data_IF_820236206778
#
_entry.id   IF_820236206778
#
_cell.length_a   1.000
_cell.length_b   1.000
_cell.length_c   1.000
_cell.angle_alpha   90.00
_cell.angle_beta   90.00
_cell.angle_gamma   90.00
#
_symmetry.space_group_name_H-M   'P 1'
#
loop_
_entity.id
_entity.type
_entity.pdbx_description
1 polymer ?
#
# COMPACT_ATOMS: atom_id res chain seq x y z
N UNK A 1 8.97 -42.47 33.32
CA UNK A 1 7.41 -41.86 32.55
C UNK A 1 7.87 -40.43 31.65
N UNK A 2 8.25 -39.57 32.01
CA UNK A 2 8.39 -38.19 31.39
C UNK A 2 8.73 -38.80 29.98
N UNK A 3 9.59 -39.27 29.75
CA UNK A 3 9.99 -39.91 28.35
C UNK A 3 8.96 -40.70 27.52
N UNK A 4 8.51 -41.72 28.15
CA UNK A 4 7.54 -42.14 27.44
C UNK A 4 6.23 -41.11 26.77
N UNK A 5 5.83 -40.37 27.66
CA UNK A 5 4.85 -39.58 27.35
C UNK A 5 5.08 -38.74 26.33
N UNK A 6 6.37 -38.02 26.09
CA UNK A 6 6.40 -37.38 25.51
C UNK A 6 6.84 -38.46 23.74
N UNK A 7 7.26 -39.03 24.05
CA UNK A 7 7.20 -39.95 22.40
C UNK A 7 6.12 -40.74 22.53
N UNK A 8 4.93 -40.80 23.38
CA UNK A 8 3.92 -41.13 23.14
C UNK A 8 3.07 -39.63 22.37
N UNK A 9 3.42 -38.10 22.59
CA UNK A 9 2.76 -37.90 21.91
C UNK A 9 3.41 -37.70 20.42
N UNK A 10 4.61 -37.63 20.76
CA UNK A 10 5.11 -37.72 19.24
C UNK A 10 4.57 -38.81 18.17
N UNK A 11 4.72 -39.48 18.54
CA UNK A 11 3.96 -40.99 17.74
C UNK A 11 2.11 -40.59 17.44
N UNK A 12 1.26 -39.89 18.29
CA UNK A 12 0.33 -39.36 17.84
C UNK A 12 -0.07 -38.48 17.25
N UNK A 13 1.01 -37.48 17.22
CA UNK A 13 1.42 -36.39 16.22
C UNK A 13 1.33 -36.47 14.57
N UNK A 14 2.64 -37.48 14.50
CA UNK A 14 3.08 -38.31 13.75
C UNK A 14 2.16 -39.31 13.13
N UNK A 15 1.21 -40.12 13.77
CA UNK A 15 0.01 -40.69 13.13
C UNK A 15 -1.10 -40.18 12.66
N UNK A 16 -1.54 -38.60 13.40
CA UNK A 16 -2.33 -37.50 12.61
C UNK A 16 -2.11 -36.77 11.27
N UNK A 17 -0.33 -36.50 10.86
CA UNK A 17 0.11 -36.09 10.03
C UNK A 17 0.28 -37.29 8.97
N UNK A 18 0.38 -38.85 9.21
CA UNK A 18 0.18 -39.80 8.24
C UNK A 18 -1.40 -40.08 7.53
N UNK A 19 -2.15 -39.67 8.87
CA UNK A 19 -3.78 -40.05 8.35
C UNK A 19 -4.46 -38.91 7.43
N UNK A 20 -3.91 -37.97 7.54
CA UNK A 20 -4.17 -36.87 6.78
C UNK A 20 -3.99 -36.76 5.05
N UNK A 21 -4.16 -37.85 4.72
CA UNK A 21 -5.06 -37.50 3.67
C UNK A 21 -3.86 -36.14 2.09
N UNK A 22 -3.42 -36.89 1.54
CA UNK A 22 -2.96 -35.98 0.13
C UNK A 22 -3.46 -35.03 -0.05
N UNK A 23 -5.18 -35.20 0.01
CA UNK A 23 -6.16 -34.04 -0.06
C UNK A 23 -5.81 -32.67 0.35
N UNK A 24 -5.18 -32.48 1.64
CA UNK A 24 -4.79 -31.37 2.50
C UNK A 24 -3.15 -30.42 1.89
N UNK A 25 -2.64 -31.45 1.50
CA UNK A 25 -1.39 -30.84 0.96
C UNK A 25 -1.62 -29.92 0.07
N UNK A 26 -3.03 -30.89 -0.98
CA UNK A 26 -3.06 -30.22 -2.45
C UNK A 26 -3.78 -29.25 -2.06
N UNK A 27 -4.70 -28.37 -0.72
CA UNK A 27 -5.12 -27.56 -0.62
C UNK A 27 -3.81 -26.23 -0.41
N UNK A 28 -3.02 -26.42 0.51
CA UNK A 28 -1.81 -25.64 0.68
C UNK A 28 -1.45 -24.78 -0.61
N UNK A 29 -1.48 -23.56 -0.62
CA UNK A 29 -0.30 -23.10 -1.31
C UNK A 29 1.22 -21.80 -0.94
N UNK A 30 1.97 -22.06 -0.99
CA UNK A 30 3.26 -21.32 -0.52
C UNK A 30 3.42 -19.94 -1.61
N UNK A 31 3.86 -19.01 -0.79
CA UNK A 31 4.27 -18.26 -1.91
C UNK A 31 5.70 -17.35 -1.03
N UNK A 32 6.23 -16.65 -1.60
CA UNK A 32 7.74 -16.17 -0.95
C UNK A 32 8.15 -15.15 -1.89
N UNK A 33 8.38 -13.97 -1.50
CA UNK A 33 9.53 -13.06 -2.04
C UNK A 33 10.36 -12.26 -1.22
N UNK A 34 11.70 -12.21 -1.84
CA UNK A 34 12.87 -11.54 -1.30
C UNK A 34 13.23 -10.31 -2.22
N UNK A 35 13.21 -9.67 -1.27
CA UNK A 35 13.90 -7.67 -2.01
C UNK A 35 15.37 -7.48 -1.75
N UNK A 36 16.22 -7.06 -2.36
CA UNK A 36 17.13 -5.87 -1.91
C UNK A 36 17.22 -4.92 -3.13
N UNK A 37 17.60 -3.88 -1.71
CA UNK A 37 17.52 -2.26 -2.61
C UNK A 37 18.73 -2.21 -2.20
N UNK A 38 18.88 -1.00 -3.27
CA UNK A 38 20.52 0.18 -3.28
C UNK A 38 19.00 1.52 -2.94
N UNK A 39 19.72 2.52 -2.63
CA UNK A 39 18.74 3.66 -2.26
C UNK A 39 19.56 4.74 -2.16
N UNK A 40 19.68 5.85 -2.34
CA UNK A 40 20.48 7.27 -2.69
C UNK A 40 19.20 7.91 -2.21
N UNK A 41 19.31 8.96 -1.22
CA UNK A 41 18.50 10.63 -0.60
C UNK A 41 19.26 11.47 -0.87
N UNK A 42 19.30 12.42 -1.73
CA UNK A 42 19.99 13.92 -1.39
C UNK A 42 19.62 15.07 -1.84
N UNK A 43 19.84 16.34 -1.33
CA UNK A 43 19.11 17.74 -1.74
C UNK A 43 17.55 17.19 -0.54
N UNK A 44 18.05 16.63 0.41
CA UNK A 44 16.62 17.19 1.26
C UNK A 44 17.01 17.92 2.10
N UNK A 45 15.93 19.14 1.50
CA UNK A 45 16.00 20.62 2.05
C UNK A 45 14.98 20.76 3.21
N UNK A 46 15.38 21.19 4.83
CA UNK A 46 14.49 21.29 5.66
C UNK A 46 13.79 22.43 5.71
N UNK A 47 12.61 22.75 6.62
CA UNK A 47 12.37 23.77 6.93
C UNK A 47 12.25 25.20 7.03
N UNK A 48 13.81 24.90 7.84
CA UNK A 48 14.42 25.97 8.60
C UNK A 48 15.89 26.33 7.20
N UNK A 49 15.82 26.00 6.08
CA UNK A 49 16.80 26.43 4.63
C UNK A 49 17.80 25.19 4.66
N UNK A 50 18.07 24.41 5.69
CA UNK A 50 19.63 24.05 5.46
C UNK A 50 19.32 22.75 5.16
N UNK A 51 20.12 21.78 4.99
CA UNK A 51 19.77 20.50 4.14
C UNK A 51 20.04 19.25 4.98
N UNK A 52 19.59 18.57 4.78
CA UNK A 52 20.17 17.00 5.63
C UNK A 52 21.26 16.38 4.55
N UNK A 53 22.38 15.73 5.63
CA UNK A 53 23.47 14.88 4.79
C UNK A 53 22.41 13.68 3.83
N UNK A 54 23.39 13.93 2.85
CA UNK A 54 22.92 12.57 1.57
C UNK A 54 23.04 11.46 2.44
N UNK A 55 22.31 10.55 1.83
CA UNK A 55 21.88 9.07 2.35
C UNK A 55 21.90 7.99 1.84
N UNK A 56 22.78 6.99 1.82
CA UNK A 56 22.93 5.62 1.07
C UNK A 56 22.28 4.45 2.23
N UNK A 57 21.59 4.02 1.31
CA UNK A 57 21.37 2.46 2.17
C UNK A 57 21.13 1.31 1.95
N UNK A 58 21.19 -0.20 2.05
CA UNK A 58 21.43 -1.47 1.55
C UNK A 58 20.29 -1.83 2.34
N UNK A 59 19.73 -2.13 2.09
CA UNK A 59 17.87 -2.93 2.53
C UNK A 59 17.82 -3.71 1.85
N UNK A 60 16.96 -5.00 2.89
CA UNK A 60 16.29 -6.00 2.64
C UNK A 60 15.05 -6.30 3.33
N UNK A 61 14.08 -7.12 2.23
CA UNK A 61 12.77 -7.69 2.96
C UNK A 61 12.51 -9.07 2.32
N UNK A 62 11.71 -9.75 3.67
CA UNK A 62 11.61 -11.14 2.98
C UNK A 62 10.10 -11.20 3.61
N UNK A 63 9.32 -12.03 2.60
CA UNK A 63 8.09 -12.31 2.99
C UNK A 63 7.73 -13.74 2.35
N UNK A 64 7.08 -14.45 3.30
CA UNK A 64 6.27 -15.37 3.26
C UNK A 64 4.74 -15.71 3.29
N UNK A 65 4.21 -16.45 2.39
CA UNK A 65 2.84 -16.27 2.91
C UNK A 65 2.13 -17.95 2.42
N UNK A 66 1.10 -17.91 3.18
CA UNK A 66 0.11 -19.68 3.16
C UNK A 66 -0.59 -18.90 2.81
N UNK A 67 -1.70 -20.43 1.54
CA UNK A 67 -3.19 -19.82 1.74
C UNK A 67 -3.20 -21.10 1.67
N UNK A 68 -4.83 -21.48 2.09
CA UNK A 68 -5.57 -23.11 2.70
C UNK A 68 -6.74 -22.95 1.94
N UNK A 69 -7.01 -23.76 1.02
CA UNK A 69 -8.26 -23.44 0.28
C UNK A 69 -9.06 -24.60 0.83
N UNK A 70 -9.89 -24.12 1.92
CA UNK A 70 -10.81 -25.01 2.08
C UNK A 70 -11.82 -25.60 1.08
N UNK A 71 -12.25 -24.94 0.81
CA UNK A 71 -13.49 -25.67 -0.36
C UNK A 71 -13.18 -24.51 -2.27
N UNK A 72 -14.27 -24.82 -2.99
CA UNK A 72 -14.12 -23.85 -4.14
C UNK A 72 -14.22 -22.27 -3.59
N UNK A 73 -14.82 -21.94 -3.00
CA UNK A 73 -15.38 -20.35 -2.26
C UNK A 73 -14.46 -20.63 -1.31
N UNK A 74 -14.48 -20.59 -0.53
CA UNK A 74 -13.53 -20.53 0.93
C UNK A 74 -12.12 -20.61 1.10
N UNK A 75 -11.30 -19.40 1.09
CA UNK A 75 -9.73 -19.60 1.16
C UNK A 75 -9.15 -18.64 3.23
N UNK A 76 -8.44 -19.79 3.37
CA UNK A 76 -7.78 -19.08 4.79
C UNK A 76 -6.17 -18.50 4.59
N UNK A 77 -5.78 -17.01 4.31
CA UNK A 77 -4.88 -16.70 4.27
C UNK A 77 -3.69 -16.08 5.09
N UNK A 78 -2.59 -16.50 5.05
CA UNK A 78 -2.04 -15.75 5.98
C UNK A 78 -0.24 -15.11 5.54
N UNK A 79 0.37 -14.00 5.69
CA UNK A 79 1.50 -13.51 5.59
C UNK A 79 2.45 -13.27 6.24
N UNK A 80 3.75 -13.85 6.60
CA UNK A 80 4.97 -12.85 7.61
C UNK A 80 5.97 -12.38 6.79
N UNK A 81 6.40 -11.37 7.39
CA UNK A 81 7.11 -10.32 6.75
C UNK A 81 8.13 -9.76 7.89
N UNK A 82 9.52 -9.67 7.33
CA UNK A 82 10.38 -8.93 7.95
C UNK A 82 10.02 -7.27 8.31
N UNK A 83 11.21 -6.71 9.46
CA UNK A 83 10.49 -5.44 9.71
C UNK A 83 9.47 -5.32 11.40
N UNK A 84 9.91 -3.57 11.24
CA UNK A 84 9.19 -3.56 12.72
C UNK A 84 7.83 -3.59 12.90
N UNK A 85 7.50 -4.71 13.66
CA UNK A 85 6.04 -4.68 13.53
C UNK A 85 4.80 -3.16 13.97
N UNK A 86 5.56 -2.38 14.38
CA UNK A 86 4.33 -0.87 14.56
C UNK A 86 4.44 0.06 13.35
N UNK A 87 5.84 -0.47 12.35
CA UNK A 87 5.82 0.22 11.33
C UNK A 87 5.61 -0.33 10.21
N UNK A 88 4.12 -0.34 9.39
CA UNK A 88 3.50 -1.20 8.20
C UNK A 88 4.05 -0.75 7.04
N UNK A 89 4.50 0.79 6.78
CA UNK A 89 4.86 0.97 5.42
C UNK A 89 6.08 0.53 5.35
N UNK A 90 7.07 0.34 6.13
CA UNK A 90 8.33 -0.14 5.82
C UNK A 90 8.98 -0.93 6.27
N UNK A 91 8.71 -1.97 5.63
CA UNK A 91 9.10 -3.59 5.51
C UNK A 91 10.50 -3.97 5.57
N UNK A 92 10.86 -2.94 5.20
CA UNK A 92 12.31 -2.90 4.44
C UNK A 92 13.73 -3.08 5.88
N UNK A 93 14.66 -3.97 6.09
CA UNK A 93 15.53 -3.29 7.32
C UNK A 93 17.05 -3.38 6.84
N UNK A 94 17.13 -2.17 7.02
CA UNK A 94 18.88 -2.09 6.35
C UNK A 94 19.66 -2.83 7.56
N UNK A 95 20.86 -2.72 6.31
CA UNK A 95 21.88 -3.04 6.92
C UNK A 95 22.74 -2.80 7.71
N UNK A 96 23.38 -3.42 8.96
CA UNK A 96 23.82 -2.54 9.91
C UNK A 96 22.93 -2.08 10.60
N UNK A 97 21.78 -2.15 10.61
CA UNK A 97 20.53 -1.46 11.69
C UNK A 97 21.35 -2.22 13.66
N UNK A 98 21.63 -3.01 13.15
CA UNK A 98 21.54 -4.20 14.48
C UNK A 98 23.52 -3.93 14.78
N UNK A 99 23.48 -2.15 15.17
CA UNK A 99 24.95 -2.28 15.34
C UNK A 99 25.70 -2.99 16.50
N UNK A 100 27.02 -3.48 16.52
CA UNK A 100 27.41 -4.67 18.02
C UNK A 100 27.19 -5.77 17.17
N UNK A 101 26.45 -6.50 17.49
CA UNK A 101 26.15 -8.11 17.46
C UNK A 101 25.11 -8.36 16.66
N UNK A 102 24.87 -7.90 15.37
CA UNK A 102 24.29 -8.33 13.92
C UNK A 102 22.91 -8.39 14.63
N UNK A 103 21.94 -7.96 15.58
CA UNK A 103 20.85 -7.96 16.09
C UNK A 103 19.47 -8.94 15.59
N UNK A 104 18.88 -10.09 15.67
CA UNK A 104 17.85 -10.99 15.78
C UNK A 104 16.94 -10.21 14.21
N UNK A 105 16.53 -10.29 13.79
CA UNK A 105 15.74 -9.83 12.62
C UNK A 105 14.05 -9.65 13.32
N UNK A 106 13.40 -8.65 13.38
CA UNK A 106 11.97 -8.45 13.77
C UNK A 106 11.45 -9.13 12.38
N UNK A 107 10.20 -10.03 13.06
CA UNK A 107 9.29 -10.95 12.12
C UNK A 107 7.79 -10.71 12.78
N UNK A 108 6.67 -10.24 11.77
CA UNK A 108 5.78 -9.63 12.06
C UNK A 108 4.50 -10.46 11.13
N UNK A 109 3.18 -11.12 11.31
CA UNK A 109 2.18 -11.04 10.40
C UNK A 109 1.25 -9.82 9.58
N UNK A 110 1.58 -9.85 8.49
CA UNK A 110 1.46 -8.58 7.62
C UNK A 110 0.07 -9.04 7.50
N UNK A 111 -0.39 -10.31 7.15
CA UNK A 111 -1.85 -10.53 6.44
C UNK A 111 -2.03 -11.90 7.31
N UNK A 112 -3.54 -11.77 7.65
CA UNK A 112 -3.68 -12.63 8.32
C UNK A 112 -5.54 -12.78 8.15
N UNK A 113 -6.34 -13.72 6.66
CA UNK A 113 -7.48 -12.98 6.53
C UNK A 113 -8.49 -14.93 6.46
N UNK A 114 -10.26 -14.30 6.36
CA UNK A 114 -10.73 -15.58 5.73
C UNK A 114 -11.50 -14.68 4.32
N UNK A 115 -11.40 -15.42 3.23
CA UNK A 115 -12.02 -15.04 1.81
C UNK A 115 -12.58 -15.53 1.65
N UNK A 116 -13.91 -15.28 0.66
CA UNK A 116 -14.69 -16.24 -0.20
C UNK A 116 -15.06 -15.59 -1.25
N UNK A 117 -15.16 -15.98 -2.25
CA UNK A 117 -15.41 -15.77 -3.55
C UNK A 117 -16.19 -16.61 -4.09
N UNK A 118 -17.69 -16.37 -4.34
CA UNK A 118 -18.71 -17.07 -4.44
C UNK A 118 -19.44 -16.70 -6.00
N UNK A 119 -19.52 -17.51 -7.10
CA UNK A 119 -19.99 -16.41 -8.45
C UNK A 119 -19.73 -15.20 -8.79
N UNK A 120 -20.88 -13.93 -8.40
CA UNK A 120 -20.45 -12.69 -8.66
C UNK A 120 -20.05 -11.85 -7.28
N UNK A 121 -20.13 -12.75 -6.02
CA UNK A 121 -19.83 -12.44 -4.83
C UNK A 121 -18.28 -12.63 -4.14
N UNK A 122 -17.79 -11.60 -3.56
CA UNK A 122 -16.35 -11.55 -3.52
C UNK A 122 -16.47 -10.70 -2.02
N UNK A 123 -15.53 -11.40 -0.88
CA UNK A 123 -15.52 -10.45 0.12
C UNK A 123 -14.71 -11.36 1.19
N UNK A 124 -14.39 -10.73 1.83
CA UNK A 124 -12.99 -11.29 2.87
C UNK A 124 -13.28 -10.06 4.47
N UNK A 125 -12.68 -11.17 5.60
CA UNK A 125 -12.53 -10.71 6.99
C UNK A 125 -11.06 -10.71 7.36
N UNK A 126 -10.46 -9.66 8.03
CA UNK A 126 -9.55 -9.55 8.96
C UNK A 126 -8.84 -8.86 8.83
N UNK A 127 -6.95 -9.49 8.04
CA UNK A 127 -6.39 -7.83 7.51
C UNK A 127 -5.51 -8.05 6.35
N UNK A 128 -6.10 -7.83 5.32
CA UNK A 128 -5.80 -8.24 3.79
C UNK A 128 -5.31 -6.88 3.10
N UNK A 129 -5.06 -6.92 2.05
CA UNK A 129 -4.44 -5.63 0.86
C UNK A 129 -5.76 -4.99 0.65
N UNK A 130 -5.07 -3.79 0.64
CA UNK A 130 -6.27 -2.78 -0.09
C UNK A 130 -7.11 -3.05 -1.37
N UNK A 131 -8.27 -3.23 -0.97
CA UNK A 131 -9.31 -3.52 -1.67
C UNK A 131 -9.66 -2.95 -3.08
N UNK A 132 -9.67 -1.75 -2.92
CA UNK A 132 -9.83 -1.27 -3.93
C UNK A 132 -9.50 -0.92 -4.76
N UNK A 133 -9.63 -0.56 -6.44
CA UNK A 133 -8.78 -0.61 -7.64
C UNK A 133 -8.30 0.84 -7.17
N UNK A 134 -7.09 0.80 -7.59
CA UNK A 134 -5.95 2.27 -7.60
C UNK A 134 -4.91 1.95 -8.80
N UNK A 135 -4.12 3.18 -9.15
CA UNK A 135 -3.18 2.48 -10.40
C UNK A 135 -1.33 3.33 -9.55
N UNK A 136 -1.84 3.73 -8.63
CA UNK A 136 -0.55 4.60 -7.98
C UNK A 136 -0.60 3.96 -6.17
N UNK A 137 0.29 4.63 -5.29
CA UNK A 137 0.58 4.46 -4.57
C UNK A 137 0.46 5.95 -3.39
N UNK A 138 -0.66 6.54 -3.73
CA UNK A 138 -0.20 8.22 -3.42
C UNK A 138 -1.47 8.31 -2.34
N UNK A 139 -2.59 7.69 -2.26
CA UNK A 139 -3.40 7.77 -1.77
C UNK A 139 -3.75 6.97 -1.22
N UNK A 140 -2.85 5.54 -1.05
CA UNK A 140 -3.00 4.27 -0.25
C UNK A 140 -1.70 3.50 -0.37
N UNK A 141 -0.45 3.50 0.33
CA UNK A 141 0.24 2.59 0.45
C UNK A 141 0.37 1.42 -0.15
N UNK A 142 1.24 0.52 -0.97
CA UNK A 142 0.88 -1.29 -1.19
C UNK A 142 1.48 -2.11 0.00
N UNK A 143 2.13 -1.64 1.17
CA UNK A 143 2.42 -1.71 2.30
C UNK A 143 1.55 -1.40 3.70
N UNK A 144 0.59 -0.90 3.23
CA UNK A 144 -0.61 -0.61 4.37
C UNK A 144 -2.16 -1.76 4.21
N UNK A 145 -2.20 -2.75 5.10
CA UNK A 145 -3.04 -3.37 4.98
C UNK A 145 -4.01 -3.64 6.11
N UNK A 146 -5.33 -3.09 5.46
CA UNK A 146 -6.60 -2.65 6.41
C UNK A 146 -7.04 -3.91 6.57
N UNK A 147 -7.44 -3.50 8.72
CA UNK A 147 -8.43 -4.42 9.19
C UNK A 147 -9.77 -4.12 9.16
N UNK A 148 -10.33 -5.62 8.62
CA UNK A 148 -11.85 -5.31 8.90
C UNK A 148 -12.47 -5.83 7.69
N UNK A 149 -13.55 -5.88 7.24
CA UNK A 149 -14.30 -6.24 6.04
C UNK A 149 -14.34 -5.93 4.88
N UNK A 150 -14.34 -5.99 3.66
CA UNK A 150 -14.20 -5.61 2.44
C UNK A 150 -15.69 -6.81 1.51
N UNK A 151 -16.21 -6.27 1.34
CA UNK A 151 -17.62 -7.07 0.49
C UNK A 151 -17.29 -6.39 -1.32
N UNK A 152 -17.67 -7.59 -2.24
CA UNK A 152 -17.60 -6.83 -3.66
C UNK A 152 -18.62 -7.62 -4.51
N UNK A 153 -19.44 -6.87 -5.41
CA UNK A 153 -20.07 -7.68 -6.39
C UNK A 153 -19.88 -7.18 -7.97
N UNK A 154 -19.65 -8.22 -8.61
CA UNK A 154 -19.31 -8.27 -9.99
C UNK A 154 -20.41 -8.61 -11.27
N UNK A 155 -20.75 -7.92 -11.74
CA UNK A 155 -21.58 -8.29 -13.14
C UNK A 155 -20.77 -7.85 -14.38
N UNK A 156 -21.26 -9.35 -15.38
CA UNK A 156 -20.40 -9.49 -16.43
C UNK A 156 -21.44 -9.37 -17.70
N UNK A 157 -20.73 -8.39 -18.16
CA UNK A 157 -21.80 -8.41 -19.87
C UNK A 157 -20.70 -8.77 -21.17
N UNK A 158 -21.83 -9.22 -22.17
CA UNK A 158 -21.05 -9.46 -23.46
C UNK A 158 -20.68 -8.40 -24.18
N UNK A 159 -21.37 -7.16 -23.70
CA UNK A 159 -21.10 -5.81 -24.27
C UNK A 159 -19.66 -5.35 -24.51
N UNK A 160 -19.65 -5.07 -25.39
CA UNK A 160 -18.16 -4.51 -26.09
C UNK A 160 -18.21 -3.15 -25.06
N UNK A 161 -18.99 -2.11 -25.14
CA UNK A 161 -19.09 -1.12 -24.18
C UNK A 161 -19.04 -1.15 -23.15
N UNK A 162 -19.64 -1.96 -22.24
CA UNK A 162 -19.31 -2.03 -20.99
C UNK A 162 -19.49 -3.85 -20.84
N UNK A 163 -17.96 -4.23 -20.61
CA UNK A 163 -17.53 -5.54 -20.38
C UNK A 163 -18.18 -6.14 -18.44
N UNK A 164 -17.77 -5.27 -17.75
CA UNK A 164 -17.95 -5.66 -16.64
C UNK A 164 -18.33 -3.96 -15.51
N UNK A 165 -19.13 -4.35 -14.41
CA UNK A 165 -19.28 -3.44 -13.26
C UNK A 165 -18.77 -4.24 -11.91
N UNK A 166 -18.16 -3.33 -11.48
CA UNK A 166 -18.07 -4.03 -10.10
C UNK A 166 -18.17 -3.14 -8.84
N UNK A 167 -19.25 -3.54 -7.88
CA UNK A 167 -19.49 -2.53 -6.79
C UNK A 167 -18.44 -3.16 -5.93
N UNK A 168 -17.43 -2.21 -4.61
CA UNK A 168 -16.96 -2.60 -3.55
C UNK A 168 -17.26 -1.70 -2.71
N UNK A 169 -17.48 -2.21 -1.30
CA UNK A 169 -17.44 -1.52 -0.10
C UNK A 169 -16.78 -2.19 0.53
N UNK A 170 -16.18 -1.20 1.69
CA UNK A 170 -15.40 -1.60 3.21
C UNK A 170 -15.52 -1.12 4.04
N UNK A 171 -15.35 -1.45 5.08
CA UNK A 171 -15.45 -1.06 6.60
C UNK A 171 -13.81 -1.30 7.75
N UNK A 172 -13.22 -1.01 8.03
CA UNK A 172 -11.90 -1.19 8.16
C UNK A 172 -11.81 0.10 9.54
N UNK A 173 -11.38 -0.93 11.08
CA UNK A 173 -10.50 0.01 12.14
C UNK A 173 -9.14 0.47 12.03
N UNK A 174 -9.07 1.70 12.26
CA UNK A 174 -7.69 2.04 12.25
C UNK A 174 -7.52 2.15 13.73
N UNK A 175 -8.28 1.98 14.79
CA UNK A 175 -7.82 2.38 16.04
C UNK A 175 -9.12 2.26 16.87
N UNK A 176 -8.75 1.79 17.44
CA UNK A 176 -10.10 1.39 18.59
C UNK A 176 -10.23 2.73 19.92
N UNK A 177 -11.48 3.18 19.73
CA UNK A 177 -11.66 4.43 20.54
C UNK A 177 -12.10 3.97 22.08
N UNK A 178 -12.26 3.07 22.58
CA UNK A 178 -13.03 2.90 24.14
C UNK A 178 -13.70 1.75 23.68
N UNK A 179 -15.02 1.33 24.90
CA UNK A 179 -16.12 0.51 24.81
C UNK A 179 -16.87 0.45 23.89
N UNK A 180 -16.99 1.44 22.73
CA UNK A 180 -18.65 1.43 21.70
C UNK A 180 -17.16 1.88 20.45
N UNK A 181 -17.82 0.55 19.14
CA UNK A 181 -17.85 0.58 18.15
C UNK A 181 -18.02 2.07 17.49
N UNK A 182 -18.48 2.91 17.91
CA UNK A 182 -19.17 4.56 17.96
C UNK A 182 -18.12 5.93 18.08
N UNK A 183 -17.21 5.14 18.80
CA UNK A 183 -15.90 5.99 19.55
C UNK A 183 -14.60 5.19 18.41
N UNK A 184 -14.62 4.05 17.95
CA UNK A 184 -13.39 3.85 17.18
C UNK A 184 -13.28 4.86 15.94
N UNK A 185 -12.10 5.18 15.46
CA UNK A 185 -11.62 5.07 14.36
C UNK A 185 -11.19 4.36 13.28
N UNK A 186 -12.27 4.95 11.80
CA UNK A 186 -11.80 4.00 10.71
C UNK A 186 -12.03 4.47 9.77
N UNK A 187 -12.12 3.62 8.93
CA UNK A 187 -12.12 3.94 7.43
C UNK A 187 -13.13 3.01 6.80
N UNK A 188 -14.24 3.70 5.53
CA UNK A 188 -14.76 3.18 5.07
C UNK A 188 -15.11 3.41 3.56
N UNK A 189 -15.15 2.52 2.51
CA UNK A 189 -15.02 2.74 1.28
C UNK A 189 -15.93 2.26 0.32
N UNK A 190 -16.59 3.49 -0.54
CA UNK A 190 -17.38 2.34 -1.43
C UNK A 190 -16.50 2.89 -3.24
N UNK A 191 -16.67 2.16 -3.81
CA UNK A 191 -16.23 2.30 -5.60
C UNK A 191 -16.60 1.33 -6.27
N UNK A 192 -17.09 1.85 -7.76
CA UNK A 192 -17.82 1.87 -8.52
C UNK A 192 -16.37 1.19 -9.72
N UNK A 193 -16.52 0.20 -10.18
CA UNK A 193 -15.26 0.19 -11.05
C UNK A 193 -15.70 -0.33 -12.43
N UNK A 194 -16.15 0.50 -13.70
CA UNK A 194 -16.27 0.04 -14.70
C UNK A 194 -15.10 -0.41 -15.82
N UNK A 195 -15.68 -1.44 -16.53
CA UNK A 195 -14.50 -1.96 -17.97
C UNK A 195 -15.21 -1.59 -19.10
N UNK A 196 -14.49 -1.43 -19.61
CA UNK A 196 -14.67 -0.81 -21.61
C UNK A 196 -14.32 -1.13 -22.66
N UNK A 197 -14.30 -1.34 -23.62
CA UNK A 197 -13.77 -1.66 -24.88
C UNK A 197 -12.73 -2.73 -24.64
N UNK A 198 -13.01 -3.90 -24.43
CA UNK A 198 -12.40 -4.62 -24.72
C UNK A 198 -10.89 -4.66 -23.00
N UNK A 199 -11.51 -4.11 -21.81
CA UNK A 199 -10.55 -3.62 -21.02
C UNK A 199 -9.33 -2.31 -21.27
N UNK A 200 -10.27 -1.67 -22.44
CA UNK A 200 -9.28 -0.69 -22.95
C UNK A 200 -9.14 0.92 -22.17
N UNK A 201 -9.99 0.69 -21.39
CA UNK A 201 -10.40 1.73 -20.35
C UNK A 201 -11.45 1.23 -19.31
N UNK A 202 -10.92 2.04 -18.48
CA UNK A 202 -11.62 1.88 -17.03
C UNK A 202 -12.07 3.16 -15.95
N UNK A 203 -13.06 2.79 -15.95
CA UNK A 203 -13.31 3.85 -14.59
C UNK A 203 -13.65 3.36 -13.43
N UNK A 204 -13.75 4.34 -12.58
CA UNK A 204 -13.32 4.09 -10.93
C UNK A 204 -13.69 4.96 -10.17
N UNK A 205 -14.71 5.79 -10.20
CA UNK A 205 -15.31 6.29 -9.10
C UNK A 205 -15.04 5.81 -7.88
N UNK A 206 -14.83 6.73 -6.74
CA UNK A 206 -15.06 5.98 -5.61
C UNK A 206 -15.81 7.37 -4.06
N UNK A 207 -15.81 6.66 -3.14
CA UNK A 207 -16.00 7.80 -1.85
C UNK A 207 -15.87 7.18 -0.69
N UNK A 208 -14.65 7.97 -0.49
CA UNK A 208 -13.79 7.26 1.01
C UNK A 208 -14.26 8.04 2.13
N UNK A 209 -14.53 7.79 2.69
CA UNK A 209 -15.00 8.14 4.73
C UNK A 209 -14.00 7.70 5.71
N UNK A 210 -13.12 8.61 6.39
CA UNK A 210 -11.99 8.93 7.41
C UNK A 210 -13.22 8.82 8.55
N UNK A 211 -13.19 8.66 9.97
CA UNK A 211 -13.10 8.80 11.02
C UNK A 211 -12.62 9.15 12.28
N UNK A 212 -12.46 10.05 12.54
CA UNK A 212 -11.52 10.47 13.82
C UNK A 212 -10.16 10.39 13.16
N UNK A 213 -9.55 11.11 12.10
CA UNK A 213 -7.90 10.70 11.87
C UNK A 213 -7.49 11.51 12.58
N UNK A 214 -6.04 11.16 13.38
CA UNK A 214 -5.45 11.91 13.76
C UNK A 214 -4.56 12.89 12.91
N UNK A 215 -4.11 13.93 13.54
CA UNK A 215 -3.23 14.73 12.55
C UNK A 215 -2.17 14.65 13.22
N UNK A 216 -0.79 14.38 12.81
CA UNK A 216 0.30 14.28 13.03
C UNK A 216 1.70 14.96 12.29
N UNK A 217 1.57 16.04 11.91
CA UNK A 217 2.28 16.95 11.07
C UNK A 217 3.59 16.98 11.57
N UNK A 218 3.72 16.79 13.02
CA UNK A 218 5.53 16.86 13.84
C UNK A 218 5.59 15.26 14.70
N UNK A 219 4.60 14.89 14.34
CA UNK A 219 4.98 13.45 15.18
C UNK A 219 4.31 13.52 16.18
N UNK A 220 3.74 14.28 16.60
CA UNK A 220 2.93 14.71 18.20
C UNK A 220 0.88 14.56 17.21
N UNK A 221 0.17 13.92 17.87
CA UNK A 221 -1.11 14.20 17.72
C UNK A 221 -1.59 15.53 18.37
N UNK A 222 -2.23 16.41 17.09
CA UNK A 222 -2.71 17.55 17.96
C UNK A 222 -4.11 17.88 17.72
N UNK A 223 -4.81 16.88 17.04
CA UNK A 223 -6.42 16.90 16.80
C UNK A 223 -6.69 15.89 16.06
N UNK A 224 -7.88 15.72 15.62
CA UNK A 224 -8.30 14.63 14.67
C UNK A 224 -9.32 14.83 13.58
N UNK A 225 -9.26 14.87 12.48
CA UNK A 225 -9.94 15.14 11.60
C UNK A 225 -10.72 14.04 11.18
N UNK A 226 -12.01 14.34 10.48
CA UNK A 226 -12.92 13.42 9.70
C UNK A 226 -12.34 14.15 7.91
N UNK A 227 -12.38 12.92 7.31
CA UNK A 227 -12.27 12.76 5.63
C UNK A 227 -13.25 12.46 4.45
N UNK A 228 -14.15 13.14 4.17
CA UNK A 228 -15.06 12.90 2.86
C UNK A 228 -14.31 13.64 1.59
N UNK A 229 -13.42 12.23 1.03
CA UNK A 229 -12.97 12.30 -0.05
C UNK A 229 -13.60 11.46 -0.92
N UNK A 230 -14.04 12.23 -2.08
CA UNK A 230 -14.60 12.20 -3.70
C UNK A 230 -13.33 11.73 -4.32
N UNK A 231 -13.20 10.47 -5.08
CA UNK A 231 -12.37 10.03 -6.11
C UNK A 231 -12.96 9.61 -7.27
N UNK A 232 -11.95 9.72 -8.07
CA UNK A 232 -12.19 9.37 -9.23
C UNK A 232 -11.22 9.34 -10.04
N UNK A 233 -10.75 8.05 -10.35
CA UNK A 233 -9.59 7.15 -10.98
C UNK A 233 -10.18 6.71 -12.27
N UNK A 234 -9.33 6.88 -13.52
CA UNK A 234 -9.66 6.76 -14.96
C UNK A 234 -8.17 6.00 -15.92
N UNK A 235 -8.13 5.19 -16.34
CA UNK A 235 -6.96 4.39 -17.25
C UNK A 235 -7.15 3.79 -18.53
N UNK A 236 -6.47 4.74 -19.58
CA UNK A 236 -6.72 3.99 -20.94
C UNK A 236 -5.74 3.32 -21.41
N UNK A 237 -5.71 2.26 -22.14
CA UNK A 237 -4.72 2.05 -23.10
C UNK A 237 -4.90 2.10 -23.97
N UNK A 238 -3.75 2.76 -25.02
CA UNK A 238 -4.00 3.31 -25.96
C UNK A 238 -3.47 2.41 -27.02
N UNK A 239 -2.12 2.20 -26.95
CA UNK A 239 -1.70 1.04 -27.59
C UNK A 239 -1.24 -0.21 -27.19
N UNK A 240 -1.60 -1.36 -28.04
CA UNK A 240 -1.70 -2.86 -27.71
C UNK A 240 -0.04 -3.20 -27.57
N UNK A 241 0.67 -2.92 -28.42
CA UNK A 241 2.31 -3.09 -28.40
C UNK A 241 3.20 -2.11 -29.28
N UNK A 242 4.03 -1.37 -28.48
CA UNK A 242 4.50 -2.08 -27.24
C UNK A 242 2.74 -0.91 -25.97
N UNK A 243 2.66 -1.86 -25.13
CA UNK A 243 1.49 -1.68 -24.39
C UNK A 243 1.43 0.20 -24.07
N UNK A 244 1.01 1.08 -24.35
CA UNK A 244 0.72 2.28 -23.98
C UNK A 244 -0.27 2.52 -23.14
N UNK A 245 -0.08 3.07 -21.72
CA UNK A 245 -1.61 3.38 -20.82
C UNK A 245 -1.19 4.85 -20.70
N UNK A 246 -2.26 5.54 -20.19
CA UNK A 246 -2.38 6.86 -19.66
C UNK A 246 -3.77 6.71 -18.18
N UNK A 247 -3.28 7.23 -17.66
CA UNK A 247 -4.24 7.24 -16.29
C UNK A 247 -4.52 8.55 -15.39
N UNK A 248 -5.16 8.98 -14.81
CA UNK A 248 -5.56 9.98 -13.36
C UNK A 248 -6.20 9.69 -12.63
N UNK A 249 -6.04 10.42 -11.28
CA UNK A 249 -6.56 9.83 -10.79
C UNK A 249 -6.85 11.77 -9.83
N UNK A 250 -8.00 11.96 -9.44
CA UNK A 250 -8.69 13.14 -9.46
C UNK A 250 -9.08 12.64 -7.80
N UNK A 251 -8.63 13.45 -6.20
CA UNK A 251 -8.98 13.60 -5.08
C UNK A 251 -9.63 14.91 -4.56
N UNK A 252 -10.69 14.82 -3.84
CA UNK A 252 -11.35 15.91 -3.33
C UNK A 252 -11.93 16.04 -2.16
N UNK A 253 -11.09 16.39 -0.95
CA UNK A 253 -11.68 15.63 0.51
C UNK A 253 -12.70 17.19 0.30
N UNK A 254 -13.59 16.54 0.60
CA UNK A 254 -15.45 17.77 0.43
C UNK A 254 -15.32 17.83 2.04
N UNK A 255 -14.78 17.49 2.81
CA UNK A 255 -14.87 18.03 4.69
C UNK A 255 -14.63 19.68 4.44
N UNK A 256 -15.65 20.82 5.34
CA UNK A 256 -15.62 21.93 5.70
C UNK A 256 -14.47 22.01 6.45
N UNK A 257 -13.05 22.16 6.46
CA UNK A 257 -11.95 21.80 7.39
C UNK A 257 -11.89 24.05 7.98
N UNK A 258 -12.76 24.85 7.65
CA UNK A 258 -12.45 26.05 8.42
C UNK A 258 -13.41 26.52 9.70
N UNK A 259 -14.00 25.53 9.83
CA UNK A 259 -14.91 24.63 10.98
C UNK A 259 -14.04 24.01 12.47
N UNK A 260 -12.37 24.39 12.12
CA UNK A 260 -11.49 23.41 13.01
C UNK A 260 -10.48 24.28 13.06
N UNK A 261 -10.74 25.20 14.67
CA UNK A 261 -9.96 26.76 14.91
C UNK A 261 -8.14 25.93 14.83
N UNK A 262 -7.93 24.70 14.96
CA UNK A 262 -6.90 23.81 14.78
C UNK A 262 -6.21 24.08 13.80
N UNK A 263 -6.75 24.08 12.76
CA UNK A 263 -6.14 23.78 11.44
C UNK A 263 -5.60 25.28 10.87
N UNK A 264 -4.45 25.57 10.81
CA UNK A 264 -4.16 26.91 9.88
C UNK A 264 -4.83 26.92 8.89
N UNK A 265 -5.18 28.87 8.53
CA UNK A 265 -5.56 29.22 7.53
C UNK A 265 -5.22 29.20 6.58
N UNK A 266 -3.91 28.53 6.51
CA UNK A 266 -3.41 28.71 4.97
C UNK A 266 -3.64 27.34 4.49
N UNK A 267 -4.03 25.86 5.20
CA UNK A 267 -3.85 24.74 5.08
C UNK A 267 -5.43 24.39 4.96
N UNK A 268 -6.37 25.05 5.40
CA UNK A 268 -7.90 24.74 5.34
C UNK A 268 -8.12 24.82 3.63
N UNK A 269 -7.82 25.04 2.86
CA UNK A 269 -8.27 25.30 1.48
C UNK A 269 -7.37 24.02 0.65
N UNK A 270 -6.08 23.12 1.17
CA UNK A 270 -5.21 21.95 0.90
C UNK A 270 -6.35 20.49 0.67
N UNK A 271 -6.99 20.45 0.34
CA UNK A 271 -8.28 19.71 0.20
C UNK A 271 -8.05 18.60 -1.41
N UNK A 272 -7.06 18.97 -2.38
CA UNK A 272 -7.04 18.80 -3.45
C UNK A 272 -5.85 17.68 -4.01
N UNK A 273 -6.43 16.64 -4.85
CA UNK A 273 -5.00 15.70 -5.32
C UNK A 273 -5.23 15.83 -6.95
N UNK A 274 -3.96 15.65 -7.71
CA UNK A 274 -4.27 14.81 -9.34
C UNK A 274 -2.76 13.80 -8.81
N UNK A 275 -2.80 12.91 -9.50
CA UNK A 275 -1.96 12.03 -9.88
C UNK A 275 -2.15 11.86 -11.88
N UNK A 276 -1.18 11.99 -12.58
CA UNK A 276 -1.01 11.94 -14.21
C UNK A 276 -0.13 10.42 -14.01
N UNK A 277 -0.41 9.92 -14.95
CA UNK A 277 0.44 8.31 -15.18
C UNK A 277 0.27 8.15 -16.34
N UNK A 278 1.77 7.73 -16.76
CA UNK A 278 2.24 7.15 -18.15
C UNK A 278 2.80 5.84 -18.09
N UNK A 279 2.59 5.03 -18.81
CA UNK A 279 3.12 3.60 -18.42
C UNK A 279 2.65 3.11 -20.24
N UNK A 280 4.56 2.42 -20.13
CA UNK A 280 5.14 1.70 -21.61
C UNK A 280 5.40 0.38 -21.28
N UNK A 281 5.38 -0.45 -22.08
CA UNK A 281 5.56 -1.30 -21.96
C UNK A 281 4.46 -2.42 -21.27
N UNK A 282 5.35 -3.98 -21.07
CA UNK A 282 5.03 -5.00 -20.20
C UNK A 282 6.03 -5.35 -18.91
N UNK A 283 5.53 -5.97 -18.12
CA UNK A 283 6.41 -6.11 -16.94
C UNK A 283 5.61 -7.87 -16.13
N UNK A 284 5.62 -8.49 -17.58
CA UNK A 284 5.09 -9.73 -17.02
C UNK A 284 6.21 -10.77 -17.50
N UNK A 285 6.57 -11.53 -18.65
CA UNK A 285 7.17 -12.45 -19.31
C UNK A 285 9.06 -12.18 -18.69
N UNK A 286 9.43 -12.89 -18.99
CA UNK A 286 11.26 -13.01 -19.24
C UNK A 286 11.35 -11.48 -20.20
N UNK A 287 12.21 -11.37 -20.13
CA UNK A 287 12.74 -10.61 -21.34
C UNK A 287 11.65 -8.83 -21.33
N UNK A 288 10.31 -8.90 -20.81
CA UNK A 288 9.35 -7.95 -20.49
C UNK A 288 10.49 -6.65 -20.20
N UNK A 289 9.98 -5.41 -20.29
CA UNK A 289 10.55 -4.25 -19.86
C UNK A 289 9.07 -3.25 -19.55
N UNK A 290 9.68 -2.85 -18.47
CA UNK A 290 7.91 -0.81 -18.60
C UNK A 290 8.94 0.26 -18.20
N UNK A 291 8.94 1.20 -18.60
CA UNK A 291 8.73 2.98 -17.87
C UNK A 291 7.68 3.42 -17.92
N UNK A 292 7.50 4.17 -16.51
CA UNK A 292 6.47 4.57 -16.16
C UNK A 292 6.45 6.05 -15.71
N UNK A 293 5.86 7.09 -15.79
CA UNK A 293 6.07 8.02 -15.24
C UNK A 293 4.93 8.55 -14.58
N UNK A 294 4.71 9.56 -13.59
CA UNK A 294 3.99 9.84 -12.27
C UNK A 294 4.48 11.55 -12.50
N UNK A 295 3.04 12.09 -12.47
CA UNK A 295 3.32 13.67 -12.07
C UNK A 295 2.20 13.78 -10.67
N UNK A 296 2.33 14.33 -9.87
CA UNK A 296 1.57 14.44 -9.07
C UNK A 296 1.70 15.80 -7.87
N UNK A 297 0.53 16.52 -7.65
CA UNK A 297 0.52 17.40 -6.87
C UNK A 297 -1.09 16.69 -5.92
N UNK A 298 -0.67 16.57 -4.80
CA UNK A 298 -1.44 16.39 -3.67
C UNK A 298 -1.16 17.10 -2.05
N UNK A 299 -2.38 17.84 -2.01
CA UNK A 299 -2.33 19.04 -1.35
C UNK A 299 -2.19 18.29 0.28
N UNK A 300 -2.86 18.70 1.63
CA UNK A 300 -2.56 18.48 2.30
C UNK A 300 -3.40 17.35 3.28
N UNK A 301 -4.59 18.15 2.78
CA UNK A 301 -6.05 16.92 2.98
C UNK A 301 -6.01 16.45 2.24
N UNK A 302 -5.79 16.34 1.02
CA UNK A 302 -6.39 15.10 -0.05
C UNK A 302 -6.40 14.03 0.14
N UNK A 303 -5.44 13.23 1.07
CA UNK A 303 -5.39 12.07 1.78
C UNK A 303 -4.89 11.95 2.86
N UNK A 304 -5.54 10.65 3.65
CA UNK A 304 -4.64 10.77 5.64
C UNK A 304 -3.83 10.16 4.88
N UNK A 305 -2.39 11.37 5.60
CA UNK A 305 -1.15 10.98 5.38
C UNK A 305 -0.24 9.79 6.02
N UNK A 306 -0.52 9.54 6.99
CA UNK A 306 0.03 7.88 7.58
C UNK A 306 0.02 6.93 6.58
N UNK A 307 -1.52 6.50 5.69
CA UNK A 307 -1.83 6.02 5.06
C UNK A 307 -0.99 5.86 3.41
N UNK A 308 -0.64 7.20 2.95
CA UNK A 308 -0.22 7.41 1.75
C UNK A 308 1.41 6.66 1.89
N UNK A 309 2.20 6.56 0.20
CA UNK A 309 3.61 6.22 0.56
C UNK A 309 4.05 7.42 1.26
N UNK A 310 5.49 6.86 1.19
CA UNK A 310 6.53 7.48 2.08
C UNK A 310 7.80 7.52 1.01
N UNK A 311 7.42 6.94 -0.04
CA UNK A 311 8.60 7.04 -0.73
C UNK A 311 9.18 8.68 -1.17
N UNK A 312 8.27 9.41 -1.67
CA UNK A 312 7.75 11.08 -2.47
C UNK A 312 8.25 11.96 -1.21
N UNK A 313 8.39 11.53 0.01
CA UNK A 313 8.70 12.59 1.15
C UNK A 313 10.38 12.64 1.48
N UNK A 314 11.11 13.34 1.86
CA UNK A 314 12.62 13.28 1.89
C UNK A 314 12.96 14.09 3.26
N UNK A 315 12.23 15.33 3.30
CA UNK A 315 12.70 16.26 4.20
C UNK A 315 12.88 15.98 5.70
N UNK A 316 12.56 14.84 5.81
CA UNK A 316 12.24 14.32 7.52
C UNK A 316 12.75 12.89 7.66
N UNK A 317 13.05 11.98 6.18
CA UNK A 317 12.81 10.93 6.02
C UNK A 317 11.98 9.94 6.29
N UNK A 318 10.37 10.67 6.42
CA UNK A 318 9.26 10.94 6.84
C UNK A 318 8.62 9.21 6.86
N UNK A 319 8.22 8.66 8.47
CA UNK A 319 7.63 7.55 8.55
C UNK A 319 6.27 7.87 9.43
N UNK A 320 5.91 7.01 9.62
CA UNK A 320 4.70 7.27 10.42
C UNK A 320 4.90 7.87 12.15
N UNK A 321 5.96 7.79 12.30
CA UNK A 321 6.63 7.94 13.87
C UNK A 321 7.32 8.98 13.88
N UNK A 322 7.57 9.62 12.46
CA UNK A 322 8.74 10.81 11.96
C UNK A 322 7.99 11.69 12.43
N UNK A 323 8.77 13.00 13.48
CA UNK A 323 8.10 14.20 13.98
C UNK A 323 7.62 15.32 12.76
N UNK A 324 8.06 14.79 11.11
CA UNK A 324 7.63 15.86 10.32
C UNK A 324 5.90 15.13 9.53
N UNK A 325 6.21 13.13 9.82
CA UNK A 325 4.94 12.82 9.56
C UNK A 325 4.18 13.00 8.11
N UNK A 326 5.40 13.66 7.55
CA UNK A 326 4.86 14.87 6.39
C UNK A 326 4.34 13.68 5.24
N UNK A 327 3.62 12.82 4.45
CA UNK A 327 3.63 11.94 3.77
C UNK A 327 2.32 12.49 2.56
N UNK A 328 2.27 13.68 2.41
CA UNK A 328 1.38 14.85 1.89
C UNK A 328 1.72 16.12 1.47
N UNK A 329 0.71 16.94 1.08
CA UNK A 329 1.12 18.28 1.08
C UNK A 329 2.42 18.59 0.18
N UNK A 330 2.72 17.72 -0.77
CA UNK A 330 3.88 17.59 -1.86
C UNK A 330 3.71 17.53 -3.47
N UNK A 331 4.70 18.46 -4.40
CA UNK A 331 4.20 18.07 -6.09
C UNK A 331 5.56 17.16 -6.40
N UNK A 332 5.30 16.86 -7.65
CA UNK A 332 6.97 15.77 -7.91
C UNK A 332 6.63 15.04 -9.09
N UNK A 333 7.72 14.42 -9.23
CA UNK A 333 7.86 13.33 -10.67
C UNK A 333 8.40 12.49 -10.10
N UNK A 334 7.61 10.73 -10.48
CA UNK A 334 8.33 9.65 -10.08
C UNK A 334 9.04 9.57 -11.29
N UNK A 335 9.67 8.25 -11.75
CA UNK A 335 10.20 7.69 -13.07
C UNK A 335 10.55 6.47 -12.50
N UNK A 336 10.05 5.42 -13.11
CA UNK A 336 10.30 4.06 -13.04
C UNK A 336 10.38 3.34 -14.42
N UNK A 337 11.63 2.59 -13.80
CA UNK A 337 11.94 1.01 -15.28
C UNK A 337 11.70 -0.26 -14.82
N UNK A 338 11.35 -0.69 -15.39
CA UNK A 338 11.87 -2.29 -14.94
C UNK A 338 12.05 -3.39 -15.77
N UNK A 339 12.92 -4.50 -15.45
CA UNK A 339 13.07 -5.43 -16.38
C UNK A 339 12.95 -6.67 -15.94
N UNK A 340 11.99 -7.73 -16.86
CA UNK A 340 11.70 -8.90 -16.08
C UNK A 340 12.88 -9.67 -16.58
N UNK A 341 13.68 -10.20 -15.46
CA UNK A 341 15.01 -10.93 -15.85
C UNK A 341 15.15 -12.48 -15.96
N UNK A 342 13.68 -13.33 -15.44
CA UNK A 342 12.98 -14.13 -15.62
C UNK A 342 12.13 -14.65 -15.03
N UNK A 343 11.31 -15.35 -14.86
CA UNK A 343 9.79 -15.63 -13.95
C UNK A 343 9.64 -15.06 -12.36
N UNK A 344 10.93 -15.46 -12.00
CA UNK A 344 11.35 -15.30 -10.51
C UNK A 344 12.10 -13.95 -10.32
N UNK A 345 12.98 -13.75 -11.57
CA UNK A 345 13.96 -12.07 -10.77
C UNK A 345 13.37 -10.93 -11.89
N UNK A 346 13.48 -10.00 -10.89
CA UNK A 346 12.93 -8.77 -11.33
C UNK A 346 13.96 -7.36 -11.31
N UNK A 347 14.06 -6.40 -12.29
CA UNK A 347 14.61 -5.50 -11.13
C UNK A 347 13.78 -4.29 -11.69
N UNK A 348 13.75 -3.40 -10.39
CA UNK A 348 13.13 -1.84 -10.65
C UNK A 348 13.67 -1.07 -10.39
N UNK A 349 13.93 0.32 -10.89
CA UNK A 349 14.61 1.19 -10.62
C UNK A 349 13.21 2.53 -10.32
N UNK A 350 13.31 3.43 -9.42
CA UNK A 350 12.35 4.96 -9.62
C UNK A 350 13.51 5.70 -9.02
N UNK A 351 12.98 6.35 -9.46
CA UNK A 351 13.72 8.19 -8.91
C UNK A 351 12.52 9.07 -8.92
N UNK A 352 12.38 9.89 -7.69
CA UNK A 352 11.92 10.55 -7.55
C UNK A 352 12.33 12.22 -7.16
N UNK A 353 12.20 13.39 -7.85
CA UNK A 353 12.13 14.60 -7.73
C UNK A 353 10.98 15.01 -7.06
N UNK A 354 11.30 15.58 -5.44
CA UNK A 354 9.70 16.47 -4.62
C UNK A 354 9.92 17.72 -3.93
N UNK A 355 9.02 18.56 -4.40
CA UNK A 355 8.70 19.55 -3.82
C UNK A 355 7.53 19.53 -3.01
N UNK A 356 7.87 20.36 -1.69
CA UNK A 356 6.69 20.97 -0.78
C UNK A 356 6.33 21.67 -1.36
N UNK A 357 4.60 21.78 -1.15
CA UNK A 357 3.17 22.89 -1.94
C UNK A 357 3.30 24.07 -0.82
N UNK A 358 3.12 24.04 0.17
CA UNK A 358 3.03 24.85 1.20
C UNK A 358 3.72 25.03 2.36
N UNK A 359 5.00 25.65 2.37
CA UNK A 359 5.87 25.24 3.68
C UNK A 359 5.31 25.50 5.16
N UNK A 360 5.95 24.49 6.11
CA UNK A 360 5.76 24.88 7.15
C UNK A 360 6.54 25.42 8.17
N UNK A 361 7.78 25.96 7.60
CA UNK A 361 8.71 26.91 8.41
C UNK A 361 8.96 27.96 7.30
N UNK A 362 10.18 28.22 7.61
CA UNK A 362 11.04 29.51 6.80
C UNK A 362 11.16 29.04 5.26
N UNK A 363 11.41 27.87 4.88
CA UNK A 363 11.52 27.37 3.28
C UNK A 363 10.78 26.05 3.10
N UNK A 364 10.99 26.01 1.44
CA UNK A 364 10.24 24.87 1.15
C UNK A 364 11.04 24.01 1.10
N UNK A 365 10.54 22.49 1.96
CA UNK A 365 11.08 21.49 2.03
C UNK A 365 11.23 20.65 0.24
N UNK A 366 12.54 20.39 0.05
CA UNK A 366 12.47 19.41 -0.96
C UNK A 366 13.66 18.00 -0.69
N UNK A 367 13.39 17.25 -1.74
CA UNK A 367 13.86 15.52 -1.93
C UNK A 367 14.20 15.27 -3.21
N UNK A 368 15.02 14.33 -3.36
CA UNK A 368 15.61 13.95 -4.25
C UNK A 368 15.66 12.25 -4.14
N UNK A 369 14.73 11.37 -4.40
CA UNK A 369 15.41 9.77 -3.98
C UNK A 369 15.77 8.84 -5.40
N UNK A 370 16.82 7.78 -5.73
CA UNK A 370 16.45 6.84 -6.81
C UNK A 370 17.11 5.46 -5.88
N UNK A 371 16.42 4.92 -6.43
CA UNK A 371 16.07 3.50 -5.71
C UNK A 371 16.42 2.12 -6.28
N UNK A 372 17.20 1.17 -6.87
CA UNK A 372 17.37 0.20 -7.10
C UNK A 372 16.80 -0.79 -6.34
N UNK A 373 15.72 -1.68 -7.16
CA UNK A 373 15.46 -3.27 -5.89
C UNK A 373 15.81 -4.32 -7.09
N UNK A 374 15.96 -4.88 -6.80
CA UNK A 374 16.24 -7.06 -7.15
C UNK A 374 14.75 -7.87 -5.95
N UNK A 375 13.69 -7.56 -7.12
CA UNK A 375 13.07 -8.94 -6.60
C UNK A 375 13.23 -10.32 -6.87
N UNK A 376 12.97 -10.75 -5.64
CA UNK A 376 13.06 -12.62 -6.18
C UNK A 376 11.85 -12.99 -5.49
N UNK A 377 10.81 -13.80 -6.33
CA UNK A 377 9.76 -14.83 -6.16
C UNK A 377 10.27 -15.80 -6.15
N UNK A 378 8.99 -16.78 -4.89
CA UNK A 378 9.27 -18.19 -5.46
C UNK A 378 8.13 -19.10 -4.94
#
# INVERSE_FOLDING_TARGET
MKNAFLTSLLLIFSSFLLAQNDSIIKKLSFTGDFRFRIEQDWNSRKSDGSYRDDRSRLRYRFRFGMNYQYNEWANFGMRIRTGYRIHQQDPQITLGSGFGEFGTLPIGFEKLFFKADYKWFFGWVGKNTYPFEKQNELFWSDNVYPEGVFLSAKFISDSKLLQSLKLSMGHFIIGTGGASFAQDRYFQGIQLLSKHWNDRLKIFPSFYYFKKMPNIPDGNETYNLNYSIVHLGTKVKIIENPSVSVGVDLYNNVEDLSKNDSIPQNLQDQKKGIVLALSIGDFKKKGDWTIQAYYTYLERYAAVDFLAQNDWTRWDYSDQGSPAGRLTNFKGIELRAGYVINKNFRLNLRYFVVDQIIPYGFANETGNRIRLDLDIGF
#
